data_IF_226116717738
#
_entry.id   IF_226116717738
#
_cell.length_a   1.000
_cell.length_b   1.000
_cell.length_c   1.000
_cell.angle_alpha   90.00
_cell.angle_beta   90.00
_cell.angle_gamma   90.00
#
_symmetry.space_group_name_H-M   'P 1'
#
loop_
_entity.id
_entity.type
_entity.pdbx_description
1 polymer ?
#
# COMPACT_ATOMS: atom_id res chain seq x y z
N UNK A 1 -15.56 3.65 -28.89
CA UNK A 1 -14.58 4.16 -29.60
C UNK A 1 -14.13 5.11 -28.50
N UNK A 2 -13.01 5.06 -27.80
CA UNK A 2 -12.30 6.21 -27.12
C UNK A 2 -12.22 7.48 -27.80
N UNK A 3 -12.51 8.77 -27.44
CA UNK A 3 -11.96 9.81 -27.90
C UNK A 3 -10.58 10.22 -28.25
N UNK A 4 -10.45 10.73 -29.55
CA UNK A 4 -8.85 11.41 -29.74
C UNK A 4 -8.17 12.06 -28.29
N UNK A 5 -9.15 12.52 -27.30
CA UNK A 5 -8.96 13.34 -26.22
C UNK A 5 -8.78 12.32 -24.99
N UNK A 6 -9.67 11.41 -25.08
CA UNK A 6 -9.42 10.12 -24.03
C UNK A 6 -8.40 9.34 -24.07
N UNK A 7 -7.62 8.87 -25.51
CA UNK A 7 -6.64 8.82 -25.23
C UNK A 7 -5.03 9.27 -24.84
N UNK A 8 -5.21 10.53 -25.28
CA UNK A 8 -3.90 11.95 -25.22
C UNK A 8 -4.35 11.67 -23.18
N UNK A 9 -5.13 11.87 -22.87
CA UNK A 9 -5.41 12.27 -21.39
C UNK A 9 -5.23 10.36 -20.73
N UNK A 10 -5.78 9.67 -21.29
CA UNK A 10 -4.75 8.45 -20.33
C UNK A 10 -3.13 8.49 -20.83
N UNK A 11 -2.55 8.98 -21.87
CA UNK A 11 -1.21 8.66 -21.67
C UNK A 11 -0.41 9.98 -20.97
N UNK A 12 -0.87 10.73 -20.75
CA UNK A 12 -0.64 11.77 -20.05
C UNK A 12 -0.42 11.29 -18.60
N UNK A 13 -1.60 10.35 -17.95
CA UNK A 13 -1.86 9.82 -17.09
C UNK A 13 -1.38 8.68 -16.49
N UNK A 14 -0.80 7.81 -17.62
CA UNK A 14 -0.04 6.64 -17.02
C UNK A 14 1.49 7.16 -16.96
N UNK A 15 1.90 8.39 -18.27
CA UNK A 15 3.29 9.09 -17.83
C UNK A 15 3.81 9.58 -16.45
N UNK A 16 2.06 10.35 -15.80
CA UNK A 16 2.90 10.74 -14.35
C UNK A 16 2.18 9.90 -13.27
N UNK A 17 1.88 8.43 -13.99
CA UNK A 17 1.87 7.71 -12.71
C UNK A 17 3.40 6.66 -12.83
N UNK A 18 3.68 6.38 -13.76
CA UNK A 18 5.14 5.98 -13.87
C UNK A 18 5.97 7.06 -13.73
N UNK A 19 6.20 7.99 -13.54
CA UNK A 19 7.18 9.16 -12.80
C UNK A 19 7.19 8.88 -11.61
N UNK A 20 5.30 9.72 -10.83
CA UNK A 20 5.72 9.17 -9.42
C UNK A 20 6.12 7.97 -8.73
N UNK A 21 5.89 6.71 -9.52
CA UNK A 21 6.28 5.46 -9.12
C UNK A 21 7.48 5.65 -8.99
N UNK A 22 8.54 5.68 -10.08
CA UNK A 22 10.13 5.56 -9.94
C UNK A 22 10.61 7.30 -9.10
N UNK A 23 9.88 8.29 -9.16
CA UNK A 23 9.98 9.20 -8.25
C UNK A 23 10.41 8.39 -6.61
N UNK A 24 9.05 7.70 -6.15
CA UNK A 24 8.48 7.35 -5.05
C UNK A 24 9.33 6.24 -4.77
N UNK A 25 9.34 5.32 -5.78
CA UNK A 25 10.23 3.56 -5.40
C UNK A 25 11.88 4.19 -5.14
N UNK A 26 12.22 5.52 -5.87
CA UNK A 26 13.63 6.16 -5.69
C UNK A 26 13.97 6.42 -4.54
N UNK A 27 13.16 7.12 -3.83
CA UNK A 27 12.68 8.01 -2.66
C UNK A 27 13.23 6.91 -1.39
N UNK A 28 11.98 5.81 -1.46
CA UNK A 28 12.06 4.54 -0.47
C UNK A 28 13.39 4.03 -0.63
N UNK A 29 13.63 3.70 -1.85
CA UNK A 29 15.00 2.51 -2.03
C UNK A 29 16.32 3.62 -1.44
N UNK A 30 16.43 4.28 -1.76
CA UNK A 30 17.89 5.15 -1.13
C UNK A 30 17.70 5.84 -0.23
N UNK A 31 16.30 5.65 0.20
CA UNK A 31 15.93 6.33 1.99
C UNK A 31 16.64 5.05 2.80
N UNK A 32 15.55 3.53 2.44
CA UNK A 32 15.96 2.50 3.23
C UNK A 32 17.68 2.30 3.16
N UNK A 33 18.66 2.19 2.21
CA UNK A 33 19.84 2.06 2.34
C UNK A 33 20.50 3.08 2.95
N UNK A 34 20.17 4.03 3.70
CA UNK A 34 20.75 5.27 4.00
C UNK A 34 20.49 4.79 5.85
N UNK A 35 19.22 4.14 6.30
CA UNK A 35 19.30 3.65 7.51
C UNK A 35 20.62 2.79 8.09
N UNK A 36 20.60 3.11 8.92
CA UNK A 36 21.41 2.36 10.26
C UNK A 36 21.13 1.06 10.27
N UNK A 37 21.78 0.16 9.87
CA UNK A 37 21.27 -1.96 9.96
C UNK A 37 21.61 -2.54 8.98
N UNK A 38 20.99 -3.54 8.74
CA UNK A 38 21.39 -5.03 7.59
C UNK A 38 20.02 -5.39 7.88
N UNK A 39 19.69 -5.87 7.12
CA UNK A 39 18.39 -7.44 7.58
C UNK A 39 19.01 -8.53 8.38
N UNK A 40 20.66 -8.94 8.03
CA UNK A 40 21.50 -10.08 8.13
C UNK A 40 22.59 -9.29 9.76
N UNK A 41 22.19 -8.10 10.05
CA UNK A 41 22.58 -8.07 11.31
C UNK A 41 22.00 -8.91 12.75
N UNK A 42 20.71 -8.64 12.38
CA UNK A 42 19.96 -9.26 13.24
C UNK A 42 20.08 -11.03 13.64
N UNK A 43 20.85 -11.55 12.80
CA UNK A 43 21.15 -13.32 13.11
C UNK A 43 22.54 -13.30 13.53
N UNK A 44 22.82 -13.63 14.52
CA UNK A 44 23.95 -13.69 15.41
C UNK A 44 24.97 -14.07 14.66
N UNK A 45 26.52 -13.55 14.92
CA UNK A 45 27.67 -14.16 14.04
C UNK A 45 27.36 -14.44 12.87
N UNK A 46 26.94 -14.03 11.95
CA UNK A 46 27.21 -14.84 10.45
C UNK A 46 28.86 -14.49 10.36
N UNK A 47 29.57 -15.70 9.90
CA UNK A 47 31.00 -16.01 9.32
C UNK A 47 31.61 -14.95 8.43
N UNK A 48 32.34 -13.75 8.10
CA UNK A 48 32.00 -12.80 7.18
C UNK A 48 32.15 -13.45 5.50
N UNK A 49 32.90 -14.67 5.47
CA UNK A 49 32.42 -15.12 4.43
C UNK A 49 31.40 -15.59 3.90
N UNK A 50 30.29 -16.22 5.04
CA UNK A 50 29.48 -16.19 4.53
C UNK A 50 28.17 -15.13 4.28
N UNK A 51 28.48 -13.69 5.24
CA UNK A 51 27.93 -12.84 4.83
C UNK A 51 28.25 -11.93 3.68
N UNK A 52 29.87 -12.54 2.90
CA UNK A 52 29.85 -11.90 1.84
C UNK A 52 29.22 -12.96 0.55
N UNK A 53 29.03 -14.10 0.67
CA UNK A 53 28.21 -14.68 -0.74
C UNK A 53 26.70 -14.33 -0.66
N UNK A 54 26.27 -14.11 0.83
CA UNK A 54 25.10 -13.65 1.17
C UNK A 54 24.61 -12.34 0.75
N UNK A 55 25.46 -11.22 0.67
CA UNK A 55 25.74 -10.28 -0.22
C UNK A 55 25.45 -9.89 -1.29
N UNK A 56 26.63 -10.79 -2.06
CA UNK A 56 26.59 -10.88 -3.56
C UNK A 56 25.98 -11.42 -4.07
N UNK A 57 24.47 -12.97 -3.31
CA UNK A 57 23.61 -13.45 -3.88
C UNK A 57 22.57 -12.41 -4.05
N UNK A 58 22.32 -11.05 -3.24
CA UNK A 58 21.31 -10.74 -3.27
C UNK A 58 21.82 -8.95 -3.69
N UNK A 59 22.91 -9.53 -4.57
CA UNK A 59 23.41 -8.36 -5.19
C UNK A 59 23.38 -6.63 -4.33
N UNK A 60 23.87 -6.93 -3.13
CA UNK A 60 23.91 -5.76 -1.70
C UNK A 60 25.57 -5.44 -2.19
N UNK A 61 26.39 -6.01 -2.75
CA UNK A 61 27.63 -5.68 -2.64
C UNK A 61 27.44 -4.80 -3.92
N UNK A 62 27.13 -4.73 -4.65
CA UNK A 62 27.30 -4.07 -6.20
C UNK A 62 26.66 -2.10 -5.66
N UNK A 63 27.44 -0.91 -6.87
CA UNK A 63 26.60 0.31 -6.41
C UNK A 63 25.48 0.22 -6.39
N UNK A 64 24.99 1.18 -5.59
CA UNK A 64 23.49 1.39 -5.43
C UNK A 64 22.78 1.76 -6.58
N UNK A 65 23.22 2.15 -7.56
CA UNK A 65 22.66 2.41 -8.66
C UNK A 65 22.57 1.23 -9.48
N UNK A 66 23.44 0.65 -9.79
CA UNK A 66 23.10 -0.76 -10.28
C UNK A 66 21.87 -1.99 -9.60
N UNK A 67 21.96 -2.06 -7.92
CA UNK A 67 20.87 -2.56 -7.18
C UNK A 67 19.80 -1.87 -7.87
N UNK A 68 19.35 -0.27 -7.41
CA UNK A 68 17.89 0.23 -8.59
C UNK A 68 17.71 -0.53 -9.61
N UNK A 69 18.53 -0.41 -10.80
CA UNK A 69 18.56 -0.63 -11.58
C UNK A 69 18.10 -2.28 -11.69
N UNK A 70 18.46 -3.28 -11.18
CA UNK A 70 17.98 -4.83 -11.14
C UNK A 70 16.59 -4.91 -10.60
N UNK A 71 16.46 -3.66 -9.18
CA UNK A 71 15.62 -3.75 -8.64
C UNK A 71 14.18 -3.77 -9.37
N UNK A 72 14.02 -2.14 -9.96
CA UNK A 72 13.15 -1.90 -11.01
C UNK A 72 13.21 -3.23 -12.25
N UNK A 73 13.86 -3.27 -13.08
CA UNK A 73 14.11 -4.52 -13.88
C UNK A 73 13.35 -5.79 -13.30
N UNK A 74 13.47 -6.16 -11.78
CA UNK A 74 12.50 -7.20 -11.43
C UNK A 74 11.28 -7.15 -11.66
N UNK A 75 10.79 -5.88 -10.84
CA UNK A 75 9.64 -5.17 -10.72
C UNK A 75 9.00 -5.72 -12.09
N UNK A 76 9.39 -5.12 -13.25
CA UNK A 76 8.81 -4.73 -14.77
C UNK A 76 8.31 -5.84 -15.00
N UNK A 77 9.20 -7.23 -15.02
CA UNK A 77 9.14 -8.37 -15.08
C UNK A 77 8.48 -9.65 -13.97
N UNK A 78 7.79 -8.68 -13.57
CA UNK A 78 7.29 -9.69 -12.42
C UNK A 78 7.77 -10.42 -11.01
N UNK A 79 9.11 -10.10 -10.98
CA UNK A 79 9.90 -10.55 -9.97
C UNK A 79 10.42 -9.83 -8.56
N UNK A 80 9.96 -9.40 -7.88
CA UNK A 80 9.77 -8.92 -6.98
C UNK A 80 11.02 -9.34 -5.72
N UNK A 81 11.80 -10.07 -6.06
CA UNK A 81 13.02 -11.03 -5.16
C UNK A 81 12.44 -12.00 -4.43
N UNK A 82 13.85 -12.12 -3.43
CA UNK A 82 13.14 -13.45 -2.49
C UNK A 82 13.28 -12.83 -1.33
N UNK A 83 12.52 -13.07 0.25
CA UNK A 83 13.12 -12.45 1.64
C UNK A 83 14.19 -12.82 1.88
N UNK A 84 14.37 -11.76 2.51
CA UNK A 84 15.59 -11.14 3.18
C UNK A 84 15.21 -12.29 4.59
N UNK A 85 14.61 -12.07 5.03
CA UNK A 85 14.49 -13.02 6.36
C UNK A 85 14.19 -14.42 5.89
N UNK A 86 13.20 -14.94 5.53
CA UNK A 86 13.28 -16.21 4.93
C UNK A 86 13.44 -16.71 3.66
N UNK A 87 14.75 -16.99 4.01
CA UNK A 87 15.76 -17.34 2.77
C UNK A 87 15.51 -18.26 1.78
N UNK A 88 15.68 -18.00 0.25
CA UNK A 88 15.16 -18.59 -1.08
C UNK A 88 13.28 -18.75 -0.65
N UNK A 89 12.77 -17.73 -0.39
CA UNK A 89 11.45 -17.50 -0.58
C UNK A 89 10.87 -16.62 -1.60
N UNK A 90 10.33 -16.83 -2.39
CA UNK A 90 10.00 -15.90 -3.82
C UNK A 90 9.04 -14.59 -3.08
N UNK A 91 9.23 -13.51 -2.98
CA UNK A 91 8.00 -12.45 -2.38
C UNK A 91 6.85 -12.24 -3.19
N UNK A 92 7.19 -12.69 -4.66
CA UNK A 92 6.10 -12.34 -5.25
C UNK A 92 4.86 -12.95 -5.50
N UNK A 93 4.73 -14.29 -5.05
CA UNK A 93 3.49 -15.31 -4.93
C UNK A 93 2.51 -14.60 -3.56
N UNK A 94 3.76 -14.28 -2.38
CA UNK A 94 3.17 -13.83 -0.90
C UNK A 94 2.45 -12.73 -1.22
N UNK A 95 3.02 -11.37 -1.77
CA UNK A 95 2.78 -10.29 -1.83
C UNK A 95 0.93 -10.39 -2.98
N UNK A 96 1.25 -11.53 -4.13
CA UNK A 96 -0.29 -11.20 -4.71
C UNK A 96 -1.01 -12.10 -3.68
N UNK A 97 -1.13 -12.88 -2.59
CA UNK A 97 -1.89 -13.17 -1.66
C UNK A 97 -2.18 -12.05 -0.92
N UNK A 98 -1.64 -11.10 -0.51
CA UNK A 98 -1.59 -10.18 0.54
C UNK A 98 -2.74 -9.32 -0.48
N UNK A 99 -2.28 -8.82 -1.49
CA UNK A 99 -2.78 -7.61 -2.50
C UNK A 99 -4.54 -8.40 -2.81
N UNK A 100 -4.66 -9.58 -2.72
CA UNK A 100 -5.87 -10.14 -3.01
C UNK A 100 -6.98 -9.92 -1.92
N UNK A 101 -6.65 -10.33 -0.64
CA UNK A 101 -7.03 -10.12 0.85
C UNK A 101 -7.31 -8.35 0.61
N UNK A 102 -6.33 -7.44 0.37
CA UNK A 102 -6.67 -6.22 0.59
C UNK A 102 -7.57 -5.46 -0.30
N UNK A 103 -7.21 -6.52 -1.61
CA UNK A 103 -8.43 -6.01 -2.66
C UNK A 103 -9.98 -6.85 -2.26
N UNK A 104 -10.21 -7.50 -1.50
CA UNK A 104 -11.73 -7.76 -0.99
C UNK A 104 -11.73 -6.86 -0.29
N UNK A 105 -11.15 -6.56 0.73
CA UNK A 105 -11.82 -6.16 2.11
C UNK A 105 -11.82 -4.37 1.52
N UNK A 106 -10.86 -3.86 0.45
CA UNK A 106 -11.29 -2.42 -0.18
C UNK A 106 -12.37 -2.52 -0.89
N UNK A 107 -12.58 -3.16 -1.02
CA UNK A 107 -13.63 -3.60 -2.55
C UNK A 107 -15.09 -3.45 -1.74
N UNK A 108 -15.05 -4.24 -0.50
CA UNK A 108 -16.35 -4.56 0.14
C UNK A 108 -16.19 -3.23 0.91
N UNK A 109 -15.34 -2.74 1.43
CA UNK A 109 -15.66 -1.33 2.12
C UNK A 109 -16.10 -0.08 1.14
N UNK A 110 -15.70 -0.13 -0.07
CA UNK A 110 -16.30 0.41 -1.45
C UNK A 110 -17.50 0.88 -1.24
N UNK A 111 -17.84 -0.79 -1.55
CA UNK A 111 -18.95 -0.70 -1.86
C UNK A 111 -20.03 -0.49 -0.78
N UNK A 112 -20.11 -0.66 0.60
CA UNK A 112 -20.00 -0.17 1.51
C UNK A 112 -20.34 2.03 1.69
N UNK A 113 -19.70 2.27 1.14
CA UNK A 113 -19.33 3.58 1.80
C UNK A 113 -19.88 4.03 0.57
N UNK A 114 -20.00 3.83 -0.87
CA UNK A 114 -20.36 4.34 -1.68
C UNK A 114 -22.19 4.15 -1.61
N UNK A 115 -22.71 2.91 -0.99
CA UNK A 115 -23.66 2.64 -0.98
C UNK A 115 -24.69 3.58 0.01
N UNK A 116 -24.27 3.43 1.25
CA UNK A 116 -24.89 3.96 2.64
C UNK A 116 -24.28 4.95 2.57
N UNK A 117 -23.35 5.84 2.22
CA UNK A 117 -23.06 7.05 1.89
C UNK A 117 -23.88 7.73 0.86
N UNK A 118 -24.03 7.27 -0.29
CA UNK A 118 -24.92 8.10 -1.37
C UNK A 118 -26.14 7.79 -1.10
N UNK A 119 -26.61 6.79 -0.19
CA UNK A 119 -28.27 6.84 0.27
C UNK A 119 -28.58 7.63 1.77
N UNK A 120 -27.34 7.95 2.75
CA UNK A 120 -27.32 8.61 3.69
C UNK A 120 -27.25 10.27 3.10
N UNK A 121 -26.77 10.31 2.23
CA UNK A 121 -26.33 11.79 1.47
C UNK A 121 -28.00 12.21 0.93
N UNK A 122 -28.51 11.50 -0.23
CA UNK A 122 -29.75 11.81 -0.72
C UNK A 122 -30.60 12.06 0.22
N UNK A 123 -31.23 11.41 1.39
CA UNK A 123 -31.73 11.52 2.43
C UNK A 123 -31.43 12.67 3.07
N UNK A 124 -30.54 12.88 3.44
CA UNK A 124 -30.19 14.34 3.95
C UNK A 124 -30.52 15.57 2.71
N UNK A 125 -30.11 15.46 1.78
CA UNK A 125 -30.58 16.51 0.58
C UNK A 125 -31.83 16.65 0.24
N UNK A 126 -32.68 15.10 0.77
CA UNK A 126 -34.68 15.59 0.20
C UNK A 126 -34.83 16.10 1.69
N UNK A 127 -34.50 15.80 2.61
CA UNK A 127 -34.81 16.35 4.07
C UNK A 127 -34.41 17.38 4.55
N UNK A 128 -33.79 18.65 3.97
CA UNK A 128 -32.59 19.52 4.56
C UNK A 128 -33.54 20.34 5.23
N UNK A 129 -32.38 20.89 6.35
CA UNK A 129 -32.68 21.39 7.58
C UNK A 129 -33.25 20.69 8.27
N UNK A 130 -33.59 19.50 8.68
CA UNK A 130 -34.30 19.07 9.44
C UNK A 130 -33.32 18.05 10.63
N UNK A 131 -34.04 16.87 11.51
CA UNK A 131 -33.03 16.78 12.65
C UNK A 131 -32.60 15.49 11.70
N UNK A 132 -33.26 15.29 10.61
CA UNK A 132 -32.65 14.04 9.70
C UNK A 132 -31.42 14.13 9.38
N UNK A 133 -31.19 15.14 8.33
CA UNK A 133 -30.35 16.00 7.97
C UNK A 133 -29.14 16.49 8.81
N UNK A 134 -29.53 16.97 9.83
CA UNK A 134 -27.89 17.15 11.34
C UNK A 134 -27.78 16.05 11.89
N UNK A 135 -28.60 14.97 12.11
CA UNK A 135 -27.81 13.44 12.81
C UNK A 135 -27.27 13.33 11.07
N UNK A 136 -27.38 12.57 10.31
CA UNK A 136 -26.44 12.01 9.16
C UNK A 136 -24.97 13.44 8.90
N UNK A 137 -25.27 14.29 8.61
CA UNK A 137 -24.07 15.17 8.60
C UNK A 137 -23.21 14.97 9.44
N UNK A 138 -23.77 15.23 11.20
CA UNK A 138 -22.97 15.06 12.48
C UNK A 138 -22.57 13.83 12.00
N UNK A 139 -22.93 12.70 11.88
CA UNK A 139 -22.27 10.80 11.87
C UNK A 139 -20.98 11.33 10.71
N UNK A 140 -21.37 12.03 9.74
CA UNK A 140 -20.49 12.01 8.68
C UNK A 140 -19.10 12.74 9.03
N UNK A 141 -19.36 13.38 10.06
CA UNK A 141 -18.26 14.92 10.30
C UNK A 141 -17.37 13.90 11.61
N UNK A 142 -18.39 13.21 12.18
CA UNK A 142 -17.71 12.57 13.69
C UNK A 142 -16.71 11.41 12.83
N UNK A 143 -17.38 10.70 11.55
CA UNK A 143 -16.53 9.16 10.98
C UNK A 143 -15.09 9.63 10.31
N UNK A 144 -15.20 11.03 9.67
CA UNK A 144 -14.41 11.63 8.30
C UNK A 144 -13.00 12.82 9.66
N UNK A 145 -13.86 13.34 11.18
CA UNK A 145 -12.56 14.28 12.09
C UNK A 145 -11.94 12.68 12.85
N UNK A 146 -12.49 11.54 13.04
CA UNK A 146 -11.74 10.79 13.89
C UNK A 146 -10.67 9.92 13.39
N UNK A 147 -9.43 9.89 14.11
CA UNK A 147 -8.34 9.16 13.59
C UNK A 147 -8.86 7.84 13.42
N UNK A 148 -8.54 7.24 11.88
CA UNK A 148 -8.65 5.70 11.68
C UNK A 148 -8.37 4.79 12.77
N UNK A 149 -7.57 4.96 13.59
CA UNK A 149 -7.34 3.97 14.58
C UNK A 149 -7.80 3.99 15.99
N UNK A 150 -8.55 4.92 16.35
CA UNK A 150 -9.52 5.25 17.16
C UNK A 150 -11.03 4.61 16.99
N UNK A 151 -10.97 4.51 15.78
CA UNK A 151 -12.53 3.62 15.33
C UNK A 151 -12.24 2.25 15.27
N UNK A 152 -11.36 2.47 14.56
CA UNK A 152 -10.79 0.65 14.66
C UNK A 152 -10.73 -0.05 15.96
N UNK A 153 -9.70 0.64 17.11
CA UNK A 153 -10.37 0.23 18.54
C UNK A 153 -11.42 0.23 19.51
N UNK A 154 -12.75 1.30 18.76
CA UNK A 154 -14.05 1.22 19.46
C UNK A 154 -14.58 -0.03 19.17
N UNK A 155 -14.02 -0.29 17.57
CA UNK A 155 -14.77 -1.59 16.98
C UNK A 155 -14.52 -2.84 17.02
N UNK A 156 -13.17 -3.06 17.52
CA UNK A 156 -12.57 -4.08 18.05
C UNK A 156 -12.98 -4.37 19.48
N UNK A 157 -12.84 -3.22 20.00
CA UNK A 157 -13.84 -3.48 21.50
C UNK A 157 -15.06 -4.13 21.75
N UNK A 158 -16.11 -3.32 20.73
CA UNK A 158 -17.41 -3.49 20.68
C UNK A 158 -17.50 -5.04 19.89
N UNK A 159 -16.77 -5.15 18.95
CA UNK A 159 -17.16 -6.67 18.15
C UNK A 159 -16.40 -8.02 18.58
N UNK A 160 -15.44 -7.58 18.82
CA UNK A 160 -14.23 -8.80 19.35
C UNK A 160 -14.29 -9.23 20.76
N UNK A 161 -14.46 -7.79 21.44
CA UNK A 161 -14.59 -7.99 23.13
C UNK A 161 -15.73 -8.38 23.40
N UNK A 162 -16.78 -7.77 23.41
CA UNK A 162 -18.02 -7.91 24.13
C UNK A 162 -19.17 -7.98 23.32
N UNK A 163 -19.24 -8.27 21.59
CA UNK A 163 -20.46 -9.33 21.30
C UNK A 163 -19.57 -10.73 20.76
#
# INVERSE_FOLDING_TARGET
>A
MLSRRALIFLGERLVLIAFTAVAVSSIVFFGVHQLPGSAFLSDRRIDPAALASILHHYHLDLPLWDQYKLFVAGIVHGNLGESLVNRGIPITPLLLREASVSLEVGATALIFTIGLGMVLGVIAAIKQNTWVDYLATATSVIGYSMPNFVIASVLVLLFAVYL
#
